data_IF_494253475527
#
_entry.id   IF_494253475527
#
_cell.length_a   1.000
_cell.length_b   1.000
_cell.length_c   1.000
_cell.angle_alpha   90.00
_cell.angle_beta   90.00
_cell.angle_gamma   90.00
#
_symmetry.space_group_name_H-M   'P 1'
#
loop_
_entity.id
_entity.type
_entity.pdbx_description
1 polymer ?
#
# COMPACT_ATOMS: atom_id res chain seq x y z
N UNK A 1 5.91 -52.30 -7.03
CA UNK A 1 5.89 -51.14 -7.69
C UNK A 1 5.84 -50.32 -6.80
N UNK A 2 6.85 -49.56 -5.87
CA UNK A 2 6.21 -48.39 -5.04
C UNK A 2 6.12 -46.72 -5.68
N UNK A 3 4.54 -46.49 -4.81
CA UNK A 3 4.08 -45.54 -4.97
C UNK A 3 4.56 -44.58 -4.53
N UNK A 4 5.30 -43.74 -5.38
CA UNK A 4 5.70 -42.27 -4.69
C UNK A 4 4.81 -41.07 -5.02
N UNK A 5 4.55 -40.91 -3.54
CA UNK A 5 3.48 -39.74 -3.11
C UNK A 5 4.33 -39.18 -3.23
N UNK A 6 3.57 -37.84 -3.87
CA UNK A 6 3.60 -37.00 -4.60
C UNK A 6 3.67 -35.63 -3.28
N UNK A 7 5.10 -35.67 -2.74
CA UNK A 7 5.04 -34.86 -1.38
C UNK A 7 4.92 -33.34 -1.95
N UNK A 8 3.68 -32.77 -1.75
CA UNK A 8 3.58 -31.58 -1.77
C UNK A 8 4.12 -30.25 -1.36
N UNK A 9 4.82 -29.84 -1.72
CA UNK A 9 5.94 -28.74 -0.82
C UNK A 9 4.63 -27.70 -0.23
N UNK A 10 4.94 -27.87 1.30
CA UNK A 10 4.06 -26.66 2.05
C UNK A 10 4.72 -24.99 1.34
N UNK A 11 3.53 -23.98 0.76
CA UNK A 11 4.37 -23.20 0.06
C UNK A 11 5.13 -22.39 1.30
N UNK A 12 6.14 -21.90 0.85
CA UNK A 12 6.63 -20.84 2.01
C UNK A 12 6.05 -19.86 2.18
N UNK A 13 6.50 -18.93 3.03
CA UNK A 13 6.05 -17.65 3.65
C UNK A 13 5.60 -16.83 3.35
N UNK A 14 7.45 -16.54 2.44
CA UNK A 14 7.73 -15.47 1.31
C UNK A 14 6.66 -15.62 0.25
N UNK A 15 6.10 -17.25 -0.43
CA UNK A 15 5.09 -17.49 -1.63
C UNK A 15 3.52 -17.05 -0.95
N UNK A 16 3.17 -16.88 0.41
CA UNK A 16 2.13 -16.86 1.00
C UNK A 16 2.13 -15.18 0.83
N UNK A 17 2.55 -14.30 1.14
CA UNK A 17 2.81 -13.03 0.97
C UNK A 17 2.77 -12.29 -0.05
N UNK A 18 3.76 -12.97 -1.27
CA UNK A 18 3.34 -12.62 -2.59
C UNK A 18 2.48 -12.94 -3.16
N UNK A 19 1.64 -14.11 -2.88
CA UNK A 19 0.56 -14.65 -3.29
C UNK A 19 -1.17 -13.35 -2.76
N UNK A 20 -0.76 -13.11 -1.81
CA UNK A 20 -1.96 -11.54 -1.22
C UNK A 20 -1.61 -10.63 -1.35
N UNK A 21 -0.35 -10.15 -1.96
CA UNK A 21 0.13 -9.06 -2.92
C UNK A 21 -0.50 -9.31 -4.71
N UNK A 22 -0.68 -10.26 -5.13
CA UNK A 22 -1.00 -10.36 -6.15
C UNK A 22 -2.64 -10.52 -6.29
N UNK A 23 -3.31 -10.71 -5.13
CA UNK A 23 -4.54 -10.79 -5.08
C UNK A 23 -4.89 -9.43 -4.87
N UNK A 24 -4.23 -8.78 -4.37
CA UNK A 24 -4.58 -7.22 -3.95
C UNK A 24 -3.90 -6.51 -4.91
N UNK A 25 -2.66 -6.85 -5.43
CA UNK A 25 -2.72 -6.06 -7.05
C UNK A 25 -3.89 -5.96 -8.11
N UNK A 26 -4.11 -7.22 -7.98
CA UNK A 26 -5.52 -7.46 -9.17
C UNK A 26 -6.52 -6.70 -8.90
N UNK A 27 -7.28 -6.65 -7.42
CA UNK A 27 -8.28 -5.75 -7.40
C UNK A 27 -8.25 -4.14 -7.20
N UNK A 28 -7.11 -3.99 -7.10
CA UNK A 28 -6.27 -2.43 -7.17
C UNK A 28 -6.70 -2.13 -8.85
N UNK A 29 -6.19 -2.75 -9.48
CA UNK A 29 -6.18 -3.16 -11.20
C UNK A 29 -7.77 -2.99 -11.37
N UNK A 30 -8.85 -3.78 -11.12
CA UNK A 30 -10.04 -4.04 -11.35
C UNK A 30 -10.67 -2.55 -11.29
N UNK A 31 -10.11 -2.17 -9.78
CA UNK A 31 -10.96 -0.66 -9.44
C UNK A 31 -10.95 0.31 -10.32
N UNK A 32 -9.57 0.60 -10.26
CA UNK A 32 -9.23 1.34 -11.42
C UNK A 32 -9.54 1.68 -12.70
N UNK A 33 -10.14 0.59 -13.35
CA UNK A 33 -10.27 -0.27 -14.75
C UNK A 33 -11.97 0.14 -14.06
N UNK A 34 -12.73 -0.22 -12.90
CA UNK A 34 -13.98 -0.01 -13.08
C UNK A 34 -14.27 1.36 -13.24
N UNK A 35 -13.87 2.28 -12.39
CA UNK A 35 -13.66 3.95 -12.20
C UNK A 35 -13.84 4.29 -13.20
N UNK A 36 -12.56 3.62 -14.89
CA UNK A 36 -12.62 4.93 -15.60
C UNK A 36 -13.42 4.26 -16.60
N UNK A 37 -14.28 3.11 -16.15
CA UNK A 37 -15.64 2.77 -17.03
C UNK A 37 -16.98 2.99 -16.74
N UNK A 38 -16.82 4.09 -15.58
CA UNK A 38 -17.51 4.21 -14.53
C UNK A 38 -18.86 2.99 -14.42
N UNK A 39 -17.69 1.93 -14.18
CA UNK A 39 -18.76 0.83 -13.60
C UNK A 39 -18.44 0.89 -12.18
N UNK A 40 -20.10 0.23 -11.22
CA UNK A 40 -20.64 0.39 -10.24
C UNK A 40 -19.48 -0.89 -9.25
N UNK A 41 -18.46 -0.35 -8.35
CA UNK A 41 -17.53 -1.09 -7.58
C UNK A 41 -18.68 -2.38 -6.69
N UNK A 42 -18.99 -3.44 -6.88
CA UNK A 42 -19.12 -3.91 -5.15
C UNK A 42 -18.51 -3.75 -3.86
N UNK A 43 -19.52 -3.47 -3.28
CA UNK A 43 -19.01 -3.38 -1.40
C UNK A 43 -19.05 -4.71 -0.59
N UNK A 44 -18.39 -4.48 -0.04
CA UNK A 44 -17.36 -5.50 1.45
C UNK A 44 -18.11 -5.06 2.51
N UNK A 45 -18.73 -5.27 3.48
CA UNK A 45 -18.94 -4.64 4.84
C UNK A 45 -19.03 -3.01 5.04
N UNK A 46 -19.48 -2.72 3.74
CA UNK A 46 -19.50 -1.42 3.22
C UNK A 46 -18.53 -0.52 2.70
N UNK A 47 -17.21 -1.16 2.56
CA UNK A 47 -16.13 -0.67 1.67
C UNK A 47 -16.03 -1.59 0.13
N UNK A 48 -15.65 -0.65 -0.60
CA UNK A 48 -15.40 -0.83 -1.65
C UNK A 48 -14.35 -1.60 -1.95
N UNK A 49 -14.06 -2.86 -2.74
CA UNK A 49 -12.74 -3.82 -3.15
C UNK A 49 -11.30 -2.55 -3.28
N UNK A 50 -11.47 -1.74 -3.75
CA UNK A 50 -10.03 -0.57 -3.88
C UNK A 50 -9.66 -0.27 -2.90
N UNK A 51 -10.36 0.27 -1.65
CA UNK A 51 -10.23 0.43 -0.49
C UNK A 51 -9.44 -0.39 0.51
N UNK A 52 -10.24 -2.11 0.26
CA UNK A 52 -9.93 -3.24 0.98
C UNK A 52 -8.69 -3.60 0.32
N UNK A 53 -8.21 -3.24 -0.68
CA UNK A 53 -6.83 -3.87 -1.28
C UNK A 53 -5.62 -2.95 -1.20
N UNK A 54 -6.34 -1.79 -1.03
CA UNK A 54 -5.21 -0.49 -0.43
C UNK A 54 -4.97 -1.07 1.31
N UNK A 55 -5.95 -1.22 1.76
CA UNK A 55 -5.71 -1.84 3.39
C UNK A 55 -5.04 -3.15 2.95
N UNK A 56 -5.00 -4.20 2.86
CA UNK A 56 -4.07 -5.12 2.27
C UNK A 56 -2.94 -4.76 2.42
N UNK A 57 -2.33 -4.41 1.29
CA UNK A 57 -1.47 -3.83 1.22
C UNK A 57 -0.30 -3.19 2.10
N UNK A 58 -1.55 -2.00 2.64
CA UNK A 58 -0.75 -1.35 4.00
C UNK A 58 -0.30 -2.10 5.20
N UNK A 59 -0.98 -3.30 6.04
CA UNK A 59 -1.06 -4.63 6.40
C UNK A 59 0.21 -5.08 6.42
N UNK A 60 0.44 -5.80 5.50
CA UNK A 60 1.27 -6.39 4.83
C UNK A 60 2.77 -5.90 4.37
N UNK A 61 2.66 -4.25 4.24
CA UNK A 61 3.90 -3.63 4.33
C UNK A 61 4.43 -3.21 5.99
N UNK A 62 3.22 -2.94 7.03
CA UNK A 62 3.82 -2.95 8.42
C UNK A 62 4.81 -3.65 8.24
N UNK A 63 3.90 -5.04 8.49
CA UNK A 63 4.96 -6.48 8.74
C UNK A 63 6.09 -6.18 8.00
N UNK A 64 6.39 -6.40 6.67
CA UNK A 64 7.64 -6.20 5.75
C UNK A 64 8.44 -5.45 6.22
N UNK A 65 8.11 -3.91 6.33
CA UNK A 65 9.11 -2.74 6.74
C UNK A 65 9.67 -3.06 8.09
N UNK A 66 9.03 -3.46 9.05
CA UNK A 66 9.15 -3.67 10.60
C UNK A 66 10.10 -4.78 10.42
N UNK A 67 10.06 -6.17 9.78
CA UNK A 67 10.79 -6.98 9.63
C UNK A 67 12.23 -6.99 8.96
N UNK A 68 12.24 -5.99 8.12
CA UNK A 68 13.39 -5.48 7.21
C UNK A 68 14.28 -4.65 7.99
N UNK A 69 13.40 -3.66 9.18
CA UNK A 69 14.41 -2.46 9.74
C UNK A 69 15.02 -3.22 10.81
N UNK A 70 14.25 -4.51 11.72
CA UNK A 70 14.77 -5.06 12.53
C UNK A 70 16.45 -5.70 12.36
N UNK A 71 16.57 -6.26 10.62
CA UNK A 71 17.57 -6.78 10.09
C UNK A 71 18.43 -5.86 9.86
N UNK A 72 17.81 -4.56 9.63
CA UNK A 72 18.88 -3.44 9.22
C UNK A 72 20.26 -2.95 9.97
N UNK A 73 21.22 -2.98 9.11
CA UNK A 73 22.68 -2.73 10.57
C UNK A 73 22.54 -1.19 10.21
N UNK A 74 21.90 0.00 9.75
CA UNK A 74 21.93 1.19 10.41
C UNK A 74 20.66 1.92 9.41
N UNK A 75 19.72 3.32 9.65
CA UNK A 75 19.40 3.77 8.83
C UNK A 75 19.40 4.06 7.76
N UNK A 76 20.56 4.58 7.26
CA UNK A 76 20.90 4.91 5.56
C UNK A 76 20.94 3.83 4.97
N UNK A 77 21.75 2.64 5.31
CA UNK A 77 21.82 1.05 4.44
C UNK A 77 19.63 0.74 4.21
N UNK A 78 18.96 0.94 5.43
CA UNK A 78 17.69 0.87 5.25
C UNK A 78 17.02 2.04 4.20
N UNK A 79 17.41 2.99 4.62
CA UNK A 79 16.29 3.96 3.67
C UNK A 79 17.11 3.72 1.74
N UNK A 80 18.51 3.69 2.17
CA UNK A 80 19.06 3.28 0.81
C UNK A 80 18.27 2.49 -0.63
N UNK A 81 17.94 0.97 0.46
CA UNK A 81 17.28 -0.22 -0.45
C UNK A 81 15.77 0.69 0.20
N UNK A 82 15.21 1.59 0.16
CA UNK A 82 13.58 2.34 -0.06
C UNK A 82 13.50 3.20 -0.51
N UNK A 83 14.24 3.89 -0.78
CA UNK A 83 14.40 4.86 -2.22
C UNK A 83 14.86 4.07 -3.92
N UNK A 84 15.48 3.54 -3.91
CA UNK A 84 16.17 2.10 -4.96
C UNK A 84 14.80 1.28 -5.27
N UNK A 85 13.73 1.76 -4.47
CA UNK A 85 12.77 0.77 -5.01
C UNK A 85 11.14 1.50 -5.52
N UNK A 86 11.33 3.21 -4.91
CA UNK A 86 10.25 3.73 -5.48
C UNK A 86 10.61 4.60 -6.57
N UNK A 87 11.95 5.84 -6.19
CA UNK A 87 12.03 6.60 -6.84
C UNK A 87 12.68 6.26 -8.25
N UNK A 88 13.26 4.93 -8.87
CA UNK A 88 13.25 4.93 -9.89
C UNK A 88 12.31 4.69 -11.24
N UNK A 89 11.24 4.07 -10.31
CA UNK A 89 9.94 3.45 -10.96
C UNK A 89 9.11 4.86 -11.09
N UNK A 90 9.02 5.60 -10.29
CA UNK A 90 7.78 6.48 -9.67
C UNK A 90 8.91 7.94 -11.09
N UNK A 91 10.28 7.90 -11.02
CA UNK A 91 10.46 8.53 -12.33
C UNK A 91 10.48 8.92 -13.06
N UNK A 92 10.89 7.18 -13.96
CA UNK A 92 10.25 6.93 -15.48
C UNK A 92 8.52 6.76 -15.85
N UNK A 93 7.95 6.39 -14.37
CA UNK A 93 6.22 6.79 -14.93
C UNK A 93 5.93 8.16 -15.33
N UNK A 94 6.51 9.32 -14.13
CA UNK A 94 6.22 10.12 -14.05
C UNK A 94 6.99 10.97 -15.26
N UNK A 95 7.73 10.85 -15.95
CA UNK A 95 8.78 11.36 -17.32
C UNK A 95 7.76 10.52 -18.16
N UNK A 96 7.67 9.66 -18.41
CA UNK A 96 6.84 8.96 -19.45
C UNK A 96 5.49 9.82 -19.94
N UNK A 97 5.02 10.10 -18.55
CA UNK A 97 3.61 10.97 -18.60
C UNK A 97 4.05 12.22 -18.88
N UNK A 98 5.24 13.01 -19.04
CA UNK A 98 5.30 14.34 -19.22
C UNK A 98 5.71 14.59 -20.66
N UNK A 99 6.53 13.44 -21.11
CA UNK A 99 7.09 13.51 -22.19
C UNK A 99 6.67 12.47 -23.49
N UNK A 100 5.81 11.83 -23.15
CA UNK A 100 5.78 10.64 -24.27
C UNK A 100 3.92 10.88 -24.34
N UNK A 101 3.21 10.12 -22.90
CA UNK A 101 2.18 10.10 -23.02
C UNK A 101 1.31 11.22 -23.06
N UNK A 102 1.34 12.56 -22.47
CA UNK A 102 0.77 13.40 -22.24
C UNK A 102 0.85 14.49 -23.79
N UNK A 103 1.88 14.45 -24.83
CA UNK A 103 2.01 14.90 -25.68
C UNK A 103 1.17 13.88 -27.12
N UNK A 104 1.12 12.49 -26.79
CA UNK A 104 0.37 11.54 -27.50
C UNK A 104 -1.44 11.79 -27.56
N UNK A 105 -1.84 12.26 -26.15
CA UNK A 105 -3.09 11.98 -25.86
C UNK A 105 -3.76 13.63 -25.47
N UNK A 106 -2.94 14.52 -25.27
CA UNK A 106 -3.29 16.07 -25.24
C UNK A 106 -4.27 16.19 -26.37
N UNK A 107 -5.41 17.40 -25.76
CA UNK A 107 -6.25 18.51 -26.69
C UNK A 107 -5.63 19.57 -27.30
N UNK A 108 -4.67 19.75 -26.06
CA UNK A 108 -3.74 21.10 -26.48
C UNK A 108 -2.89 21.38 -27.67
N UNK A 109 -2.25 22.36 -28.55
CA UNK A 109 -1.33 22.53 -29.21
C UNK A 109 -0.14 21.90 -28.85
N UNK A 110 1.56 21.68 -28.95
CA UNK A 110 2.27 20.98 -28.01
C UNK A 110 3.05 22.11 -27.60
N UNK A 111 2.87 23.13 -28.61
CA UNK A 111 3.52 24.71 -27.89
C UNK A 111 3.03 24.53 -26.62
N UNK A 112 1.55 24.92 -26.62
CA UNK A 112 0.93 25.01 -25.33
C UNK A 112 0.75 24.51 -24.24
N UNK A 113 0.75 23.31 -24.15
CA UNK A 113 1.03 22.17 -23.61
C UNK A 113 2.47 22.46 -23.04
N UNK A 114 3.35 22.56 -23.40
CA UNK A 114 4.71 22.56 -22.75
C UNK A 114 5.06 24.10 -22.12
N UNK A 115 4.13 24.86 -22.51
CA UNK A 115 4.14 26.53 -22.04
C UNK A 115 3.36 26.82 -20.99
N UNK A 116 2.58 25.56 -20.68
CA UNK A 116 1.40 25.47 -19.61
C UNK A 116 2.70 25.18 -17.96
N UNK A 117 2.53 26.03 -16.97
CA UNK A 117 3.06 25.37 -15.48
C UNK A 117 2.75 23.82 -15.01
N UNK A 118 1.02 23.71 -15.83
CA UNK A 118 0.88 22.61 -15.11
C UNK A 118 1.60 20.93 -15.46
N UNK A 119 2.43 21.24 -16.91
CA UNK A 119 3.13 20.39 -16.82
C UNK A 119 4.15 20.22 -16.62
N UNK A 120 4.47 21.43 -16.03
CA UNK A 120 6.42 20.88 -15.33
C UNK A 120 5.53 21.09 -13.44
N UNK A 121 4.66 21.59 -12.96
CA UNK A 121 4.25 21.10 -11.71
C UNK A 121 3.81 19.54 -11.34
N UNK A 122 3.51 19.21 -12.35
CA UNK A 122 3.25 17.72 -12.40
C UNK A 122 4.57 16.97 -12.43
N UNK A 123 5.49 17.41 -12.66
CA UNK A 123 7.15 16.71 -11.86
C UNK A 123 7.39 16.79 -10.93
N UNK A 124 6.64 17.19 -9.84
CA UNK A 124 6.85 17.06 -8.11
C UNK A 124 6.56 16.38 -7.62
N UNK A 125 5.91 14.99 -8.36
CA UNK A 125 5.36 14.07 -7.95
C UNK A 125 6.62 12.92 -7.91
N UNK A 126 7.47 13.15 -8.71
CA UNK A 126 9.15 12.43 -8.57
C UNK A 126 9.31 12.48 -7.13
N UNK A 127 9.23 13.55 -6.57
CA UNK A 127 9.49 13.80 -5.00
C UNK A 127 8.31 13.27 -3.94
N UNK A 128 6.97 12.76 -4.45
CA UNK A 128 5.94 12.40 -3.53
C UNK A 128 5.44 13.75 -3.29
N UNK A 129 5.66 15.33 -4.14
CA UNK A 129 4.97 16.11 -3.79
C UNK A 129 4.12 16.46 -4.79
N UNK A 130 2.49 16.37 -4.07
CA UNK A 130 1.02 16.45 -4.64
C UNK A 130 0.66 17.84 -4.95
N UNK A 131 1.69 18.69 -5.66
CA UNK A 131 1.53 19.72 -6.57
C UNK A 131 0.83 19.52 -7.18
N UNK A 132 0.49 19.07 -8.43
CA UNK A 132 0.13 18.77 -9.42
C UNK A 132 -0.46 16.73 -10.02
N UNK A 133 -1.59 16.76 -9.90
CA UNK A 133 -2.02 15.46 -10.39
C UNK A 133 -2.49 15.50 -11.68
N UNK A 134 -2.77 16.56 -12.21
CA UNK A 134 -3.32 16.65 -14.04
C UNK A 134 -2.30 17.25 -14.72
N UNK A 135 -2.43 16.75 -16.17
CA UNK A 135 -1.86 17.27 -17.49
C UNK A 135 -2.53 18.54 -18.08
N UNK A 136 -2.19 19.52 -18.38
CA UNK A 136 -3.30 20.06 -19.79
C UNK A 136 -3.54 19.57 -20.80
N UNK A 137 -4.75 19.52 -21.12
CA UNK A 137 -5.37 18.80 -21.52
C UNK A 137 -5.58 17.01 -21.57
N UNK A 138 -5.03 16.69 -20.93
CA UNK A 138 -5.09 14.90 -21.05
C UNK A 138 -6.34 14.69 -20.05
N UNK A 139 -6.84 13.58 -20.99
CA UNK A 139 -8.05 12.78 -20.13
C UNK A 139 -9.42 13.56 -19.34
N UNK A 140 -9.44 15.11 -20.06
CA UNK A 140 -10.21 15.92 -19.38
C UNK A 140 -11.96 15.74 -19.36
N UNK A 141 -11.91 14.55 -20.79
CA UNK A 141 -13.49 14.11 -20.51
C UNK A 141 -13.33 12.46 -20.15
N UNK A 142 -12.40 12.14 -19.47
CA UNK A 142 -13.03 11.09 -19.00
C UNK A 142 -13.93 11.13 -17.36
N UNK A 143 -14.30 10.18 -16.64
CA UNK A 143 -15.04 9.99 -15.76
C UNK A 143 -14.51 10.95 -14.32
N UNK A 144 -13.20 10.21 -14.01
CA UNK A 144 -12.49 11.33 -13.48
C UNK A 144 -11.05 11.89 -14.10
N UNK A 145 -11.25 13.23 -14.37
CA UNK A 145 -10.47 14.32 -14.76
C UNK A 145 -9.52 14.66 -13.97
N UNK A 146 -9.19 14.55 -12.47
CA UNK A 146 -8.80 15.15 -12.10
C UNK A 146 -7.61 14.50 -10.90
N UNK A 147 -7.13 13.08 -11.98
CA UNK A 147 -5.86 12.46 -12.05
C UNK A 147 -5.85 11.62 -13.25
N UNK A 148 -4.25 12.03 -13.68
CA UNK A 148 -3.62 11.19 -14.88
C UNK A 148 -2.94 10.17 -14.30
N UNK A 149 -2.71 10.23 -13.26
CA UNK A 149 -1.91 9.09 -12.74
C UNK A 149 -2.84 8.77 -11.45
N UNK A 150 -4.14 8.07 -11.30
CA UNK A 150 -5.12 7.88 -9.79
C UNK A 150 -4.58 6.42 -8.88
N UNK A 151 -3.47 6.27 -9.27
CA UNK A 151 -3.10 5.34 -8.19
C UNK A 151 -1.37 6.10 -7.50
N UNK A 152 -1.08 6.98 -7.37
CA UNK A 152 0.36 7.35 -7.05
C UNK A 152 -0.16 7.87 -5.52
N UNK A 153 -0.80 8.29 -5.29
CA UNK A 153 -1.35 8.94 -3.95
C UNK A 153 -0.99 8.34 -2.82
N UNK A 154 -0.83 6.57 -2.53
CA UNK A 154 -1.23 5.98 -1.37
C UNK A 154 0.98 5.72 -1.40
N UNK A 155 1.45 6.41 -2.06
CA UNK A 155 3.17 6.03 -2.55
C UNK A 155 3.75 7.09 -0.93
N UNK A 156 3.45 8.29 -1.06
CA UNK A 156 3.88 9.28 0.03
C UNK A 156 3.61 8.76 1.17
N UNK A 157 2.12 8.27 1.50
CA UNK A 157 2.18 7.23 2.48
C UNK A 157 3.00 6.39 3.27
N UNK A 158 3.48 5.36 2.03
CA UNK A 158 4.41 4.06 1.92
C UNK A 158 5.76 5.35 2.27
N UNK A 159 6.46 6.03 1.74
CA UNK A 159 7.45 6.50 2.55
C UNK A 159 7.36 6.94 3.24
N UNK A 160 6.51 8.22 4.06
CA UNK A 160 6.19 8.27 5.26
C UNK A 160 6.56 7.04 6.06
N UNK A 161 5.83 5.70 6.02
CA UNK A 161 5.43 4.47 6.97
C UNK A 161 7.10 4.24 7.06
N UNK A 162 8.33 4.30 5.81
CA UNK A 162 9.71 3.95 5.78
C UNK A 162 10.30 5.06 6.82
N UNK A 163 10.27 6.18 6.83
CA UNK A 163 10.42 7.25 8.01
C UNK A 163 10.11 7.52 9.23
N UNK A 164 8.91 6.60 9.82
CA UNK A 164 8.48 6.59 10.87
C UNK A 164 8.78 5.30 11.64
N UNK A 165 9.07 4.40 10.89
CA UNK A 165 9.27 3.08 11.31
C UNK A 165 10.48 2.87 12.60
N UNK A 166 11.57 3.50 11.71
CA UNK A 166 12.84 3.71 12.70
C UNK A 166 12.82 4.82 13.83
N UNK A 167 12.00 5.85 13.52
CA UNK A 167 11.75 6.51 14.77
C UNK A 167 10.84 6.05 15.90
N UNK A 168 9.69 5.03 15.37
CA UNK A 168 9.54 4.77 16.19
C UNK A 168 9.89 3.30 16.93
N UNK A 169 10.33 2.78 16.31
CA UNK A 169 11.92 2.09 17.46
C UNK A 169 12.74 2.47 18.47
N UNK A 170 13.37 3.76 17.95
CA UNK A 170 14.55 4.09 18.15
C UNK A 170 13.80 5.13 19.36
N UNK A 171 12.22 5.48 19.57
CA UNK A 171 11.78 6.24 20.74
C UNK A 171 11.40 5.12 21.79
N UNK A 172 11.33 3.86 21.22
CA UNK A 172 10.88 2.77 22.49
C UNK A 172 12.28 2.04 22.68
N UNK A 173 13.12 1.82 22.44
CA UNK A 173 14.61 1.23 22.65
C UNK A 173 14.59 1.22 23.83
N UNK A 174 14.25 2.06 24.87
CA UNK A 174 14.85 1.71 26.37
C UNK A 174 13.60 1.33 27.02
N UNK A 175 12.48 0.97 26.60
CA UNK A 175 11.09 0.14 27.07
C UNK A 175 11.63 -1.53 27.29
N UNK A 176 12.14 -1.58 28.44
CA UNK A 176 12.08 -2.94 28.74
C UNK A 176 10.32 -3.88 28.86
N UNK A 177 10.43 -3.92 27.53
CA UNK A 177 8.78 -5.20 27.69
C UNK A 177 7.72 -3.83 27.26
N UNK A 178 7.70 -2.64 27.65
CA UNK A 178 7.03 -1.44 27.53
C UNK A 178 6.43 -1.47 26.24
N UNK A 179 7.56 -1.28 25.11
CA UNK A 179 7.52 -1.47 23.93
C UNK A 179 6.10 -1.76 23.07
N UNK A 180 5.84 -3.36 23.54
CA UNK A 180 4.40 -3.59 23.18
C UNK A 180 3.31 -2.87 23.24
N UNK A 181 3.32 -2.42 24.70
CA UNK A 181 2.01 -1.46 24.85
C UNK A 181 2.03 -0.72 24.26
N UNK A 182 3.12 0.27 23.89
CA UNK A 182 2.97 1.58 22.65
C UNK A 182 2.47 1.56 21.53
N UNK A 183 3.01 0.33 21.34
CA UNK A 183 2.27 -0.26 19.78
C UNK A 183 0.95 -0.58 19.58
N UNK A 184 0.45 -1.23 20.36
CA UNK A 184 -0.89 -1.73 20.84
C UNK A 184 -1.29 -0.12 21.10
N UNK A 185 -1.12 0.91 21.80
CA UNK A 185 -1.82 2.32 22.50
C UNK A 185 -1.89 2.78 20.96
N UNK A 186 -0.43 3.11 20.03
CA UNK A 186 -0.56 3.72 19.09
C UNK A 186 -1.50 3.03 17.76
N UNK A 187 -1.58 1.72 17.68
CA UNK A 187 -2.87 1.31 16.75
C UNK A 187 -4.16 1.65 17.59
N UNK A 188 -4.55 1.57 18.58
CA UNK A 188 -5.98 1.90 19.03
C UNK A 188 -6.11 3.25 18.77
N UNK A 189 -5.94 4.32 19.04
CA UNK A 189 -5.51 5.57 18.96
C UNK A 189 -5.85 5.68 16.98
N UNK A 190 -5.17 5.50 16.43
CA UNK A 190 -5.06 5.11 15.25
C UNK A 190 -6.44 4.77 14.46
N UNK A 191 -7.07 3.57 15.19
CA UNK A 191 -7.80 3.36 14.91
C UNK A 191 -9.77 3.77 15.49
N UNK A 192 -9.42 4.10 16.46
CA UNK A 192 -10.08 5.20 17.29
C UNK A 192 -10.45 6.53 15.94
N UNK A 193 -9.27 7.00 16.14
CA UNK A 193 -9.68 8.56 15.36
C UNK A 193 -10.39 8.19 13.99
N UNK A 194 -9.87 6.88 13.21
CA UNK A 194 -10.64 6.92 12.24
C UNK A 194 -11.85 5.82 12.19
N UNK A 195 -12.19 5.68 12.98
CA UNK A 195 -13.50 5.02 13.55
C UNK A 195 -14.49 6.69 13.98
N UNK A 196 -14.09 7.54 14.77
CA UNK A 196 -14.35 8.39 14.67
C UNK A 196 -14.67 9.39 13.48
N UNK A 197 -14.18 9.22 12.47
CA UNK A 197 -13.78 9.99 11.20
C UNK A 197 -15.09 9.15 10.29
N UNK A 198 -14.88 8.10 10.93
CA UNK A 198 -15.61 7.27 9.31
C UNK A 198 -17.23 7.08 9.96
N UNK A 199 -17.56 7.18 11.24
CA UNK A 199 -18.93 7.19 11.83
C UNK A 199 -19.84 8.66 11.21
N UNK A 200 -18.92 9.56 10.96
CA UNK A 200 -19.08 10.91 10.99
C UNK A 200 -19.48 11.40 12.36
N UNK A 201 -18.88 11.47 13.67
CA UNK A 201 -19.41 11.97 14.68
C UNK A 201 -17.72 12.70 14.51
N UNK A 202 -16.56 12.71 14.02
CA UNK A 202 -15.76 13.90 13.79
C UNK A 202 -15.01 13.53 12.51
N UNK A 203 -15.75 14.04 11.71
CA UNK A 203 -15.04 14.05 9.99
C UNK A 203 -13.78 14.85 9.68
N UNK A 204 -12.98 14.14 9.81
CA UNK A 204 -11.69 15.01 8.89
C UNK A 204 -11.50 15.14 7.80
N UNK A 205 -10.70 15.93 6.98
CA UNK A 205 -10.41 16.61 5.90
C UNK A 205 -9.56 14.74 5.55
N UNK A 206 -9.82 14.51 3.95
CA UNK A 206 -10.23 13.56 3.33
C UNK A 206 -8.38 13.23 3.26
N UNK A 207 -7.22 14.00 3.01
CA UNK A 207 -6.27 13.71 3.52
C UNK A 207 -5.57 13.43 5.26
N UNK A 208 -6.13 13.46 6.00
CA UNK A 208 -5.59 13.08 7.40
C UNK A 208 -7.10 11.67 7.67
N UNK A 209 -8.08 11.81 6.65
CA UNK A 209 -9.11 10.55 7.28
C UNK A 209 -7.73 9.04 6.46
N UNK A 210 -7.68 9.47 5.25
CA UNK A 210 -6.65 8.65 4.71
C UNK A 210 -5.32 8.15 5.43
N UNK A 211 -4.72 9.32 6.09
CA UNK A 211 -3.10 9.19 6.79
C UNK A 211 -3.79 8.14 8.00
N UNK A 212 -5.05 8.36 8.54
CA UNK A 212 -5.09 7.70 10.07
C UNK A 212 -5.91 6.39 9.87
N UNK A 213 -6.79 6.03 8.61
CA UNK A 213 -6.52 4.90 7.84
C UNK A 213 -5.42 4.34 7.73
N UNK A 214 -4.84 4.69 6.85
CA UNK A 214 -3.48 3.76 6.03
C UNK A 214 -2.53 3.31 7.29
N UNK A 215 -2.27 4.44 8.17
CA UNK A 215 -1.62 4.30 9.41
C UNK A 215 -1.94 3.40 10.56
N UNK A 216 -3.87 3.07 10.61
CA UNK A 216 -3.77 1.71 11.18
C UNK A 216 -3.72 0.49 10.75
N UNK A 217 -4.32 0.14 9.71
CA UNK A 217 -3.87 -0.76 8.79
C UNK A 217 -2.06 -1.30 8.90
N UNK A 218 -1.47 0.16 8.30
CA UNK A 218 -0.01 -0.18 8.86
C UNK A 218 0.79 -0.92 10.10
N UNK A 219 -0.26 -0.26 11.22
CA UNK A 219 0.34 -0.91 12.83
C UNK A 219 -0.22 -1.74 13.03
N UNK A 220 -1.37 -2.68 12.18
CA UNK A 220 -1.72 -3.66 12.68
C UNK A 220 -0.73 -4.64 12.18
N UNK A 221 -0.28 -4.37 11.06
CA UNK A 221 0.89 -5.36 10.28
C UNK A 221 2.42 -5.07 11.39
N UNK A 222 2.86 -4.50 11.80
CA UNK A 222 3.69 -3.51 12.81
C UNK A 222 3.30 -4.84 13.98
N UNK A 223 2.46 -4.60 14.73
CA UNK A 223 1.57 -5.62 15.80
C UNK A 223 2.02 -6.57 15.18
N UNK A 224 1.51 -7.48 14.68
CA UNK A 224 1.88 -8.75 14.06
C UNK A 224 3.23 -9.44 14.61
N UNK A 225 4.04 -8.66 14.25
CA UNK A 225 5.30 -8.69 14.14
C UNK A 225 5.96 -8.96 15.71
N UNK A 226 5.50 -7.44 15.91
CA UNK A 226 6.07 -7.17 17.68
C UNK A 226 5.67 -8.14 18.70
N UNK A 227 4.61 -8.12 18.66
CA UNK A 227 3.52 -9.29 19.42
C UNK A 227 3.92 -11.08 18.89
N UNK A 228 4.52 -11.42 18.17
CA UNK A 228 5.24 -12.47 17.63
C UNK A 228 3.57 -12.87 16.81
N UNK A 229 2.79 -12.16 16.40
CA UNK A 229 1.61 -13.50 15.71
C UNK A 229 2.03 -14.29 14.35
N UNK A 230 2.49 -13.67 14.23
CA UNK A 230 3.26 -13.96 12.59
C UNK A 230 3.72 -15.82 12.89
N UNK A 231 4.18 -16.59 14.33
CA UNK A 231 4.15 -18.00 14.71
C UNK A 231 3.09 -18.93 14.38
N UNK A 232 1.71 -18.26 14.70
CA UNK A 232 0.28 -18.38 14.64
C UNK A 232 -0.22 -18.72 13.17
N UNK A 233 0.44 -17.54 12.50
CA UNK A 233 0.06 -17.77 10.76
C UNK A 233 0.41 -19.04 10.05
N UNK A 234 1.84 -19.57 11.09
CA UNK A 234 2.22 -20.81 9.87
C UNK A 234 1.62 -21.59 10.16
N UNK A 235 0.81 -22.54 11.72
CA UNK A 235 0.38 -23.05 12.21
C UNK A 235 -1.28 -23.18 11.39
N UNK A 236 -1.75 -22.24 11.35
CA UNK A 236 -3.39 -22.37 10.89
C UNK A 236 -3.22 -22.64 9.30
N UNK A 237 -1.86 -22.24 8.21
CA UNK A 237 -2.33 -22.85 7.10
C UNK A 237 -1.55 -24.06 7.04
N UNK A 238 -0.82 -24.56 7.89
CA UNK A 238 -0.73 -25.97 8.18
C UNK A 238 -2.26 -26.85 8.73
N UNK A 239 -2.29 -26.20 9.29
CA UNK A 239 -3.61 -26.96 9.75
C UNK A 239 -5.31 -27.15 8.86
N UNK A 240 -5.26 -25.98 8.09
CA UNK A 240 -6.18 -26.02 7.04
C UNK A 240 -5.65 -26.69 5.79
N UNK A 241 -4.21 -26.62 5.25
CA UNK A 241 -4.16 -27.79 4.35
C UNK A 241 -4.46 -29.18 5.03
N UNK A 242 -3.94 -29.57 6.27
CA UNK A 242 -4.25 -30.87 6.48
C UNK A 242 -5.63 -31.39 6.73
N UNK A 243 -6.29 -30.69 6.61
CA UNK A 243 -8.23 -30.95 6.95
C UNK A 243 -8.37 -30.65 5.51
N UNK A 244 -7.97 -29.97 4.36
CA UNK A 244 -8.72 -30.47 3.45
C UNK A 244 -7.64 -31.41 2.50
N UNK A 245 -6.26 -31.75 3.09
CA UNK A 245 -6.15 -33.30 2.90
C UNK A 245 -6.96 -34.64 3.12
N UNK A 246 -8.04 -34.21 4.27
CA UNK A 246 -8.66 -34.89 4.91
C UNK A 246 -10.09 -35.03 3.78
N UNK A 247 -10.14 -34.04 3.91
CA UNK A 247 -11.59 -33.83 2.82
C UNK A 247 -11.67 -34.58 1.27
N UNK A 248 -10.34 -34.80 1.19
CA UNK A 248 -10.38 -35.24 -0.48
C UNK A 248 -9.59 -36.81 -0.72
N UNK A 249 -9.56 -37.86 0.69
CA UNK A 249 -9.34 -39.19 1.26
C UNK A 249 -10.61 -39.62 1.39
N UNK A 250 -11.80 -39.58 1.02
CA UNK A 250 -12.91 -40.79 0.71
C UNK A 250 -13.39 -40.44 -0.59
#
# INVERSE_FOLDING_TARGET
MSSAGKTYSVPSRDNNINFLRFIAASLVIWFHMASLLAIPEPYIMGQGLGPIAVNIFFVLSGYLIAKSWTRSSSFGSYLIRRIARIFPGLAVVILLSVFVMGPIVTSLPLGDYFADAGTWKYLSLIVLAPISNVLPGVFDANPLPYAVNGSLWTLRYEFLAYLLTPLLYAATKKLCGGRKLVFVVVLAVLVLVHFLSYSGLYPLPKVLDNLFRLFAYYMAGVAVLELGLDKYCDSQFRMCMHIHFRFFAY
#
